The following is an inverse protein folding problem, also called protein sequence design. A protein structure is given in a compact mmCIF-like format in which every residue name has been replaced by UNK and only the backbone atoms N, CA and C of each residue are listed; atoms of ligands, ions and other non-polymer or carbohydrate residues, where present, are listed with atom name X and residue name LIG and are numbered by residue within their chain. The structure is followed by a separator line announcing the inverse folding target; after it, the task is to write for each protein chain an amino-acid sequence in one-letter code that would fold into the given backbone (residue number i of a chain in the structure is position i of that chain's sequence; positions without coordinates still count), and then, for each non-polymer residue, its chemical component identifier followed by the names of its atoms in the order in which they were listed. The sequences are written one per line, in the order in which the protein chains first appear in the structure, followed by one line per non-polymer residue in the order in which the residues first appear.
data_IF_370402250039
#
_entry.id   IF_370402250039
#
_cell.length_a   1.000
_cell.length_b   1.000
_cell.length_c   1.000
_cell.angle_alpha   90.00
_cell.angle_beta   90.00
_cell.angle_gamma   90.00
#
_symmetry.space_group_name_H-M   'P 1'
#
loop_
_entity.id
_entity.type
_entity.pdbx_description
1 polymer ?
#
# COMPACT_ATOMS: atom_id res chain seq x y z
N UNK A 1 4.58 18.83 10.51
CA UNK A 1 5.48 19.66 10.25
C UNK A 1 5.63 20.71 8.93
N UNK A 2 4.48 19.85 8.47
CA UNK A 2 4.36 20.98 6.92
C UNK A 2 3.27 21.54 7.16
N UNK A 3 2.38 21.55 8.50
CA UNK A 3 1.14 22.30 8.43
C UNK A 3 -0.15 21.96 7.88
N UNK A 4 -0.21 20.51 7.17
CA UNK A 4 -1.09 19.94 6.70
C UNK A 4 -1.90 19.61 7.68
N UNK A 5 -2.95 19.52 7.05
CA UNK A 5 -4.73 18.35 7.87
C UNK A 5 -4.64 17.47 7.06
N UNK A 6 -4.21 16.17 7.43
CA UNK A 6 -4.88 14.99 6.82
C UNK A 6 -5.39 14.27 7.82
N UNK A 7 -6.17 13.66 6.59
CA UNK A 7 -7.11 12.44 7.19
C UNK A 7 -6.65 11.16 6.25
N UNK A 8 -6.65 10.50 7.01
CA UNK A 8 -5.82 9.00 7.09
C UNK A 8 -6.74 7.69 7.09
N UNK A 9 -7.06 6.98 6.05
CA UNK A 9 -8.35 5.88 6.15
C UNK A 9 -7.30 4.13 6.26
N UNK A 10 -7.94 3.54 7.51
CA UNK A 10 -7.57 2.29 7.21
C UNK A 10 -8.63 1.62 7.75
N UNK A 11 -8.72 0.41 7.60
CA UNK A 11 -9.81 -1.04 7.68
C UNK A 11 -8.90 -2.13 9.13
N UNK A 12 -7.99 -1.30 9.32
CA UNK A 12 -7.41 -2.86 10.13
C UNK A 12 -7.20 -1.88 12.13
N UNK A 13 -7.53 -2.56 12.61
CA UNK A 13 -8.23 -1.81 14.00
C UNK A 13 -6.58 -1.64 14.91
N UNK A 14 -5.56 -2.55 14.21
CA UNK A 14 -4.23 -2.61 15.08
C UNK A 14 -3.52 -1.68 14.21
N UNK A 15 -3.56 -1.26 13.01
CA UNK A 15 -3.16 -0.01 12.22
C UNK A 15 -3.98 1.36 12.71
N UNK A 16 -4.96 1.42 13.01
CA UNK A 16 -5.86 2.57 13.49
C UNK A 16 -5.41 2.68 15.07
N UNK A 17 -5.25 1.76 15.80
CA UNK A 17 -5.10 2.14 17.41
C UNK A 17 -3.66 2.41 17.38
N UNK A 18 -2.61 1.83 16.72
CA UNK A 18 -1.06 2.35 16.43
C UNK A 18 -0.95 3.55 15.74
N UNK A 19 -1.64 3.98 15.11
CA UNK A 19 -1.59 5.56 14.50
C UNK A 19 -2.14 6.09 15.22
N UNK A 20 -2.73 6.19 16.66
CA UNK A 20 -3.65 6.98 17.28
C UNK A 20 -2.75 7.40 18.27
N UNK A 21 -1.82 5.93 18.84
CA UNK A 21 -1.28 6.68 19.92
C UNK A 21 -0.03 7.07 19.36
N UNK A 22 0.83 7.16 17.93
CA UNK A 22 1.83 7.40 17.24
C UNK A 22 1.25 9.23 17.49
N UNK A 23 0.42 9.61 16.66
CA UNK A 23 0.09 10.91 16.73
C UNK A 23 -0.12 11.25 18.01
N UNK A 24 -0.93 11.23 19.04
CA UNK A 24 -1.22 11.32 20.59
C UNK A 24 0.89 12.01 21.22
N UNK A 25 1.51 10.88 21.05
CA UNK A 25 2.79 11.03 21.15
C UNK A 25 3.29 12.29 20.86
N UNK A 26 2.95 12.61 19.48
CA UNK A 26 3.68 13.68 18.84
C UNK A 26 3.11 15.05 18.70
N UNK A 27 1.64 15.29 19.67
CA UNK A 27 1.55 16.16 20.11
C UNK A 27 0.63 16.52 18.69
N UNK A 28 0.15 15.92 17.60
CA UNK A 28 -0.65 16.20 16.46
C UNK A 28 -1.90 16.02 16.32
N UNK A 29 -2.68 15.82 17.46
CA UNK A 29 -4.29 15.13 17.34
C UNK A 29 -5.02 16.95 16.24
N UNK A 30 -4.97 17.47 16.26
CA UNK A 30 -5.70 18.59 15.76
C UNK A 30 -5.26 19.07 14.47
N UNK A 31 -3.86 18.19 13.65
CA UNK A 31 -3.83 17.94 12.55
C UNK A 31 -4.13 16.77 11.87
N UNK A 32 -4.29 15.51 12.28
CA UNK A 32 -4.69 14.30 11.68
C UNK A 32 -5.87 13.65 12.57
N UNK A 33 -6.28 13.19 11.48
CA UNK A 33 -7.35 12.62 11.68
C UNK A 33 -7.18 11.61 11.23
N UNK A 34 -7.57 10.36 11.98
CA UNK A 34 -7.68 9.06 11.45
C UNK A 34 -9.37 8.65 11.76
N UNK A 35 -9.43 7.19 10.69
CA UNK A 35 -10.86 7.15 10.49
C UNK A 35 -10.49 5.02 10.05
N UNK A 36 -11.50 4.46 10.91
CA UNK A 36 -11.38 2.98 10.27
C UNK A 36 -12.45 3.16 9.91
N UNK A 37 -12.21 3.02 8.68
CA UNK A 37 -12.95 3.06 7.27
C UNK A 37 -12.38 2.73 5.89
N UNK A 38 -13.41 2.11 5.13
CA UNK A 38 -12.86 1.92 3.86
C UNK A 38 -12.86 2.93 2.93
N UNK A 39 -11.89 3.30 1.94
CA UNK A 39 -11.74 4.09 1.16
C UNK A 39 -12.72 4.07 0.36
N UNK A 40 -13.54 3.08 -0.18
CA UNK A 40 -15.08 3.20 -1.11
C UNK A 40 -15.60 4.28 0.06
N UNK A 41 -15.97 4.59 1.19
CA UNK A 41 -16.86 4.86 1.66
C UNK A 41 -16.17 6.74 2.26
N UNK A 42 -15.28 6.79 1.68
CA UNK A 42 -14.77 8.51 1.80
C UNK A 42 -15.60 9.44 0.93
N UNK A 43 -15.83 10.17 1.59
CA UNK A 43 -16.75 11.52 1.20
C UNK A 43 -16.28 12.63 0.97
N UNK A 44 -15.04 13.00 1.57
CA UNK A 44 -14.22 14.56 1.77
C UNK A 44 -13.53 14.48 0.38
N UNK A 45 -13.52 15.86 -0.31
CA UNK A 45 -12.77 16.18 -1.08
C UNK A 45 -11.24 17.05 -0.60
N UNK A 46 -10.17 16.43 -1.22
CA UNK A 46 -8.38 16.99 -0.67
C UNK A 46 -8.09 17.68 -1.98
N UNK A 47 -6.80 18.56 -1.13
CA UNK A 47 -6.00 18.97 -2.26
C UNK A 47 -5.02 17.93 -2.95
N UNK A 48 -4.52 17.03 -2.18
CA UNK A 48 -4.06 16.04 -2.19
C UNK A 48 -4.32 14.44 -2.12
N UNK A 49 -3.52 13.54 -2.49
CA UNK A 49 -3.87 12.13 -2.26
C UNK A 49 -2.87 11.17 -2.18
N UNK A 50 -2.26 10.27 -1.01
CA UNK A 50 -1.31 9.90 -1.00
C UNK A 50 -1.70 8.35 -0.63
N UNK A 51 -1.51 7.09 -1.87
CA UNK A 51 -1.65 5.62 -1.30
C UNK A 51 -0.31 5.35 -1.61
N UNK A 52 -0.19 4.30 -0.71
CA UNK A 52 0.99 4.07 -0.19
C UNK A 52 0.78 2.60 -0.18
N UNK A 53 1.25 1.53 -1.34
CA UNK A 53 1.19 0.05 -1.04
C UNK A 53 -0.23 -0.70 -0.77
N UNK A 54 -0.93 0.00 -1.15
CA UNK A 54 -2.67 -0.59 -0.70
C UNK A 54 -3.22 -1.31 -1.90
N UNK A 55 -3.20 -0.40 -3.25
CA UNK A 55 -3.62 -1.18 -4.47
C UNK A 55 -3.47 -2.53 -4.88
N UNK A 56 -2.44 -2.64 -4.52
CA UNK A 56 -1.95 -4.65 -4.10
C UNK A 56 -2.94 -5.37 -3.18
N UNK A 57 -3.98 -4.74 -2.32
CA UNK A 57 -5.06 -5.29 -1.78
C UNK A 57 -6.33 -5.13 -2.47
N UNK A 58 -6.48 -3.83 -3.38
CA UNK A 58 -7.61 -3.92 -4.07
C UNK A 58 -8.28 -4.72 -4.88
N UNK A 59 -7.29 -5.74 -5.39
CA UNK A 59 -7.84 -6.84 -6.44
C UNK A 59 -8.12 -5.94 -7.68
N UNK A 60 -8.17 -7.00 -8.85
CA UNK A 60 -7.72 -6.40 -10.27
C UNK A 60 -9.77 -5.84 -10.30
N UNK A 61 -10.67 -6.58 -10.02
CA UNK A 61 -11.95 -6.64 -10.30
C UNK A 61 -12.06 -4.95 -9.85
N UNK A 62 -11.49 -4.59 -9.18
CA UNK A 62 -12.11 -2.92 -8.27
C UNK A 62 -11.20 -1.99 -8.61
N UNK A 63 -10.08 -2.17 -9.62
CA UNK A 63 -9.66 -1.16 -9.83
C UNK A 63 -10.19 0.20 -10.63
N UNK A 64 -11.12 0.09 -11.14
CA UNK A 64 -11.85 0.99 -11.82
C UNK A 64 -12.48 1.69 -10.70
N UNK A 65 -13.01 0.93 -9.83
CA UNK A 65 -13.91 1.85 -8.25
C UNK A 65 -12.64 2.70 -7.79
N UNK A 66 -11.60 1.98 -7.58
CA UNK A 66 -10.44 3.02 -7.02
C UNK A 66 -9.83 4.55 -7.98
N UNK A 67 -9.48 4.25 -8.58
CA UNK A 67 -9.07 5.32 -9.72
C UNK A 67 -10.69 6.07 -9.73
N UNK A 68 -11.39 5.54 -9.18
CA UNK A 68 -13.11 6.53 -9.99
C UNK A 68 -12.98 7.02 -8.42
N UNK A 69 -12.48 6.96 -7.26
CA UNK A 69 -12.52 6.81 -5.82
C UNK A 69 -11.69 7.94 -5.98
N UNK A 70 -10.53 7.94 -6.34
CA UNK A 70 -9.42 8.84 -6.20
C UNK A 70 -9.38 9.97 -7.05
N UNK A 71 -9.77 10.04 -8.16
CA UNK A 71 -10.53 11.09 -8.96
C UNK A 71 -11.52 12.31 -8.46
N UNK A 72 -12.73 11.25 -7.78
CA UNK A 72 -13.87 11.93 -7.12
C UNK A 72 -13.61 12.82 -5.83
N UNK A 73 -12.48 12.36 -4.85
CA UNK A 73 -12.25 12.72 -4.09
C UNK A 73 -10.97 13.73 -4.17
N UNK A 74 -10.34 13.92 -5.47
CA UNK A 74 -9.63 15.51 -5.73
C UNK A 74 -10.32 16.35 -6.03
N UNK A 75 -9.85 17.48 -5.71
CA UNK A 75 -10.32 18.90 -6.00
C UNK A 75 -9.82 18.71 -7.33
N UNK A 76 -10.37 19.89 -7.83
CA UNK A 76 -10.00 20.66 -9.69
C UNK A 76 -8.46 20.82 -9.04
N UNK A 77 -7.64 20.53 -9.84
CA UNK A 77 -6.15 21.07 -9.88
C UNK A 77 -5.13 19.89 -9.23
N UNK A 78 -6.23 18.90 -7.83
CA UNK A 78 -5.30 18.36 -6.86
C UNK A 78 -5.00 17.11 -7.54
N UNK A 79 -3.60 16.89 -6.87
CA UNK A 79 -2.61 15.83 -7.44
C UNK A 79 -3.19 14.55 -6.47
N UNK A 80 -2.93 13.11 -6.80
CA UNK A 80 -2.57 11.67 -6.45
C UNK A 80 -0.69 11.30 -6.02
N UNK A 81 -0.69 11.21 -5.32
CA UNK A 81 0.87 9.94 -5.25
C UNK A 81 0.33 8.58 -5.07
N UNK A 82 0.77 8.29 -6.00
CA UNK A 82 0.62 6.40 -5.64
C UNK A 82 2.23 5.48 -5.95
N UNK A 83 2.03 5.09 -4.58
CA UNK A 83 3.42 4.18 -4.48
C UNK A 83 2.67 2.69 -4.84
N UNK A 84 3.05 2.16 -5.69
CA UNK A 84 2.57 0.81 -5.63
C UNK A 84 3.57 -0.22 -6.48
N UNK A 85 3.88 -1.52 -6.05
CA UNK A 85 4.24 -2.81 -6.45
C UNK A 85 3.83 -2.89 -8.08
N UNK A 86 4.87 -3.41 -9.06
CA UNK A 86 4.74 -3.47 -10.10
C UNK A 86 5.37 -4.97 -10.75
N UNK A 87 4.52 -5.47 -11.15
CA UNK A 87 4.79 -6.67 -12.76
C UNK A 87 5.22 -6.26 -13.98
N UNK A 88 6.29 -6.20 -14.40
CA UNK A 88 6.99 -6.13 -15.98
C UNK A 88 5.63 -6.19 -17.03
N UNK A 89 5.42 -5.10 -18.08
CA UNK A 89 4.20 -5.28 -18.71
C UNK A 89 4.30 -6.82 -19.81
N UNK A 90 5.35 -7.31 -20.19
CA UNK A 90 5.71 -8.64 -21.05
C UNK A 90 5.50 -9.52 -20.04
N UNK A 91 5.16 -9.38 -18.61
CA UNK A 91 4.90 -10.80 -17.84
C UNK A 91 3.93 -10.61 -17.08
N UNK A 92 2.57 -9.67 -17.23
CA UNK A 92 1.66 -9.16 -16.41
C UNK A 92 0.53 -10.37 -16.86
N UNK A 93 0.23 -10.64 -18.07
CA UNK A 93 -0.97 -11.96 -18.40
C UNK A 93 -0.63 -13.06 -18.33
N UNK A 94 0.96 -13.50 -18.06
CA UNK A 94 1.12 -15.09 -17.29
C UNK A 94 1.04 -14.71 -15.78
N UNK A 95 1.77 -13.68 -15.04
CA UNK A 95 1.25 -13.24 -13.31
C UNK A 95 -0.29 -13.23 -13.94
N UNK A 96 -1.19 -12.55 -14.11
CA UNK A 96 -2.56 -12.73 -14.03
C UNK A 96 -3.29 -14.25 -14.06
N UNK A 97 -2.38 -15.04 -14.14
CA UNK A 97 -3.22 -16.44 -14.75
C UNK A 97 -2.51 -17.73 -13.97
N UNK A 98 -1.97 -17.02 -12.98
CA UNK A 98 -0.98 -17.81 -12.15
C UNK A 98 -1.58 -17.42 -10.58
N UNK A 99 -0.87 -18.23 -9.63
CA UNK A 99 -1.07 -18.14 -8.59
C UNK A 99 1.08 -18.40 -8.00
N UNK A 100 1.65 -17.15 -7.60
CA UNK A 100 2.90 -17.17 -6.98
C UNK A 100 2.69 -17.53 -5.67
N UNK A 101 4.19 -17.76 -5.13
CA UNK A 101 4.56 -17.63 -3.57
C UNK A 101 3.72 -16.74 -3.00
N UNK A 102 4.03 -15.75 -3.61
CA UNK A 102 3.41 -13.87 -2.42
C UNK A 102 1.84 -14.63 -2.22
N UNK A 103 1.74 -14.76 -3.41
CA UNK A 103 0.17 -14.43 -3.60
C UNK A 103 -0.60 -15.68 -2.64
N UNK A 104 0.09 -16.59 -2.86
CA UNK A 104 -0.09 -17.66 -1.96
C UNK A 104 -0.18 -17.94 -0.39
N UNK A 105 0.94 -16.91 0.36
CA UNK A 105 1.08 -17.68 1.54
C UNK A 105 1.66 -15.99 2.60
N UNK A 106 2.24 -15.14 1.93
CA UNK A 106 2.33 -14.09 1.91
C UNK A 106 1.29 -12.96 2.04
N UNK A 107 0.93 -12.97 1.12
CA UNK A 107 -0.29 -11.73 0.38
C UNK A 107 -1.42 -12.34 -0.17
N UNK A 108 -2.02 -13.01 0.36
CA UNK A 108 -3.71 -13.82 -0.29
C UNK A 108 -4.81 -12.88 -0.41
N UNK A 109 -4.53 -13.11 -1.89
CA UNK A 109 -5.60 -12.45 -2.82
C UNK A 109 -5.03 -11.21 -3.35
N UNK A 110 -3.54 -11.05 -3.47
CA UNK A 110 -2.78 -9.74 -3.31
C UNK A 110 -2.85 -9.47 -5.27
N UNK A 111 -2.64 -8.51 -5.97
CA UNK A 111 -2.70 -8.60 -7.26
C UNK A 111 -1.86 -7.50 -7.86
N UNK A 112 -1.22 -7.75 -8.09
CA UNK A 112 -0.20 -6.47 -8.71
C UNK A 112 -0.51 -6.02 -10.08
N UNK A 113 -0.73 -4.68 -10.78
CA UNK A 113 -1.01 -4.37 -11.82
C UNK A 113 0.66 -4.21 -12.57
N UNK A 114 0.60 -4.07 -14.27
CA UNK A 114 1.68 -3.50 -14.74
C UNK A 114 1.49 -1.99 -14.60
N UNK A 115 3.17 -1.17 -15.34
CA UNK A 115 2.71 0.21 -15.27
C UNK A 115 1.96 0.77 -16.51
N UNK A 116 1.86 -0.16 -17.51
CA UNK A 116 0.91 -0.04 -18.99
C UNK A 116 -0.64 -0.15 -18.31
N UNK A 117 -0.83 -1.27 -17.35
CA UNK A 117 -2.49 -1.23 -17.02
C UNK A 117 -2.49 -0.61 -15.63
N UNK A 118 -1.60 0.11 -15.22
CA UNK A 118 -1.88 1.44 -13.97
C UNK A 118 -2.47 2.77 -15.18
N UNK A 119 -1.01 3.13 -16.15
CA UNK A 119 -1.67 4.57 -17.12
C UNK A 119 -3.40 4.03 -17.19
N UNK A 120 -3.52 2.64 -17.72
CA UNK A 120 -4.90 3.12 -18.91
C UNK A 120 -6.14 3.01 -17.56
N UNK A 121 -6.12 2.17 -16.35
CA UNK A 121 -6.72 2.85 -15.16
C UNK A 121 -6.55 3.63 -14.71
N UNK A 122 -6.09 4.74 -14.75
CA UNK A 122 -5.77 6.15 -14.26
C UNK A 122 -6.20 6.88 -15.15
N UNK A 123 -6.25 6.72 -16.82
CA UNK A 123 -7.02 7.49 -17.35
C UNK A 123 -8.23 7.38 -17.57
N UNK A 124 -8.62 5.83 -17.81
CA UNK A 124 -10.41 5.47 -17.92
C UNK A 124 -11.12 6.67 -16.88
N UNK A 125 -10.40 7.00 -15.67
CA UNK A 125 -10.95 7.48 -14.58
C UNK A 125 -11.12 9.12 -14.74
N UNK A 126 -10.07 9.20 -15.82
CA UNK A 126 -9.80 10.92 -16.00
C UNK A 126 -8.48 11.24 -15.19
N UNK A 127 -7.60 10.63 -14.32
CA UNK A 127 -6.80 10.70 -14.46
C UNK A 127 -5.07 10.61 -15.36
N UNK A 128 -4.28 11.79 -15.02
CA UNK A 128 -3.44 11.81 -15.97
C UNK A 128 -2.01 11.32 -15.49
N UNK A 129 -0.90 10.33 -15.76
CA UNK A 129 0.32 9.82 -14.94
C UNK A 129 0.98 11.30 -15.52
N UNK A 130 1.26 12.42 -15.14
CA UNK A 130 2.09 13.51 -15.07
C UNK A 130 3.44 13.32 -14.77
N UNK A 131 3.89 12.38 -13.74
CA UNK A 131 5.18 11.63 -13.19
C UNK A 131 5.70 9.88 -13.00
N UNK A 132 6.29 9.24 -13.39
CA UNK A 132 6.43 8.10 -12.63
C UNK A 132 8.11 8.34 -12.22
N UNK A 133 8.30 7.50 -11.06
CA UNK A 133 10.25 7.25 -10.56
C UNK A 133 9.73 5.84 -10.33
N UNK A 134 10.99 4.95 -10.95
CA UNK A 134 10.70 3.10 -10.52
C UNK A 134 12.36 3.53 -9.75
N UNK A 135 12.08 3.05 -8.50
CA UNK A 135 12.82 2.64 -7.47
C UNK A 135 13.14 1.60 -6.85
N UNK A 136 12.85 0.49 -7.52
CA UNK A 136 13.41 -1.10 -7.01
C UNK A 136 14.56 -1.09 -6.38
N UNK A 137 15.62 -0.87 -7.00
CA UNK A 137 17.13 -1.37 -6.74
C UNK A 137 16.85 -0.56 -4.58
N UNK A 138 16.02 0.43 -4.47
CA UNK A 138 15.70 0.85 -3.06
C UNK A 138 15.06 0.07 -1.86
N UNK A 139 14.07 -0.92 -2.84
CA UNK A 139 13.09 -1.58 -2.02
C UNK A 139 14.01 -3.09 -2.09
N UNK A 140 14.99 -2.93 -2.84
CA UNK A 140 15.55 -4.36 -2.95
C UNK A 140 16.56 -4.09 -0.82
N UNK A 141 17.23 -3.04 -1.14
CA UNK A 141 17.99 -2.69 0.30
C UNK A 141 16.98 -2.48 1.24
N UNK A 142 15.70 -2.31 1.47
CA UNK A 142 14.40 -1.75 2.22
C UNK A 142 14.52 -3.80 2.64
N UNK A 143 14.13 -4.29 1.82
CA UNK A 143 13.61 -6.02 2.42
C UNK A 143 15.44 -6.64 2.61
N UNK A 144 16.72 -6.38 2.29
CA UNK A 144 17.66 -6.64 3.06
C UNK A 144 18.12 -6.14 4.43
N UNK A 145 17.16 -5.12 4.83
CA UNK A 145 17.55 -4.42 6.34
C UNK A 145 16.46 -5.04 7.07
N UNK A 146 14.83 -5.78 6.37
CA UNK A 146 14.20 -5.93 6.73
C UNK A 146 14.83 -7.71 7.30
N UNK A 147 15.18 -8.10 6.52
CA UNK A 147 15.48 -9.67 6.56
C UNK A 147 16.94 -9.80 7.77
N UNK A 148 17.98 -8.91 7.79
CA UNK A 148 18.91 -8.86 9.10
C UNK A 148 17.71 -8.58 10.37
N UNK A 149 16.94 -7.22 10.28
CA UNK A 149 16.72 -7.21 11.41
C UNK A 149 15.65 -7.96 12.13
N UNK A 150 14.94 -8.91 11.33
CA UNK A 150 13.93 -10.19 11.19
C UNK A 150 14.72 -11.07 12.02
N UNK A 151 15.58 -11.79 11.31
CA UNK A 151 16.71 -12.45 11.97
C UNK A 151 17.34 -12.11 13.71
N UNK A 152 17.70 -10.77 14.02
CA UNK A 152 18.43 -10.20 14.56
C UNK A 152 17.42 -10.28 16.19
N UNK A 153 15.79 -10.05 15.75
CA UNK A 153 14.51 -10.02 16.39
C UNK A 153 14.13 -11.68 16.73
N UNK A 154 14.39 -12.29 15.77
CA UNK A 154 13.97 -14.22 16.35
C UNK A 154 13.23 -14.52 17.22
N UNK A 155 14.35 -14.53 18.41
CA UNK A 155 13.99 -15.23 19.78
C UNK A 155 12.49 -14.24 20.55
N UNK A 156 12.49 -12.82 19.90
CA UNK A 156 11.39 -11.95 20.06
C UNK A 156 9.94 -12.60 19.03
N UNK A 157 9.95 -12.78 18.13
CA UNK A 157 8.68 -13.21 17.21
C UNK A 157 8.60 -14.42 17.59
N UNK A 158 9.75 -15.46 17.90
CA UNK A 158 9.01 -16.95 18.34
C UNK A 158 8.54 -16.73 19.71
N UNK A 159 9.09 -16.15 20.42
CA UNK A 159 8.09 -15.74 22.03
C UNK A 159 6.49 -15.41 21.80
N UNK A 160 6.71 -14.82 20.44
CA UNK A 160 5.11 -14.41 20.23
C UNK A 160 4.30 -15.66 19.86
N UNK A 161 4.42 -16.86 19.28
CA UNK A 161 4.08 -18.30 18.80
C UNK A 161 4.52 -18.26 17.62
N UNK A 162 5.36 -17.68 16.86
CA UNK A 162 5.87 -18.02 15.31
C UNK A 162 6.79 -18.90 15.32
N UNK A 163 6.65 -20.26 14.48
CA UNK A 163 7.12 -20.98 14.99
C UNK A 163 8.74 -21.16 13.65
N UNK A 164 9.88 -22.42 13.82
CA UNK A 164 10.37 -22.38 12.83
C UNK A 164 10.25 -22.13 11.16
N UNK A 165 8.90 -23.03 10.59
CA UNK A 165 8.03 -22.71 9.61
C UNK A 165 8.18 -21.48 9.34
N UNK A 166 7.63 -20.67 9.83
CA UNK A 166 7.12 -19.42 9.76
C UNK A 166 8.50 -18.66 9.35
N UNK A 167 9.64 -18.67 10.09
CA UNK A 167 10.63 -18.22 10.07
C UNK A 167 11.51 -18.55 8.88
N UNK A 168 11.66 -19.72 8.14
CA UNK A 168 12.18 -20.35 6.69
C UNK A 168 11.33 -19.24 5.68
N UNK A 169 9.49 -19.56 5.42
CA UNK A 169 8.85 -18.72 4.90
C UNK A 169 8.40 -17.11 5.14
N UNK A 170 9.40 -16.74 5.68
CA UNK A 170 9.95 -15.03 6.10
C UNK A 170 10.89 -15.04 5.38
N UNK A 171 12.07 -15.41 5.55
CA UNK A 171 13.25 -15.66 5.13
C UNK A 171 13.11 -15.99 3.86
N UNK A 172 12.90 -16.52 2.46
CA UNK A 172 12.26 -16.51 1.88
C UNK A 172 11.34 -15.53 0.97
N UNK A 173 10.30 -15.34 1.91
CA UNK A 173 9.73 -13.80 1.03
C UNK A 173 10.76 -12.68 1.28
N UNK A 174 11.93 -12.61 1.96
CA UNK A 174 12.46 -11.17 2.45
C UNK A 174 14.01 -11.35 1.73
#
# INVERSE_FOLDING_TARGET
ERGLKVTCLTISKEQFKYAEDRIAAAGLQDMVTFKLQDYRDETGVYDGIASIEMFEAVGEKYWPSYFSTVFGRLKTGGQATLQIITVRDDRFEDYRKSVDFIQKYIFPGGMLPSPAVLRREAQKAGLDCVKSIEFGESYSKTLRLWHARFNDKWDHVEAMGFDERFRRMWNFYL
#
